data_IF_246896550521
#
_entry.id   IF_246896550521
#
_cell.length_a   1.000
_cell.length_b   1.000
_cell.length_c   1.000
_cell.angle_alpha   90.00
_cell.angle_beta   90.00
_cell.angle_gamma   90.00
#
_symmetry.space_group_name_H-M   'P 1'
#
loop_
_entity.id
_entity.type
_entity.pdbx_description
1 polymer ?
#
# COMPACT_ATOMS: atom_id res chain seq x y z
N UNK A 1 -23.39 22.08 45.99
CA UNK A 1 -24.81 22.59 45.16
C UNK A 1 -23.95 21.70 43.71
N UNK A 2 -24.95 20.58 43.12
CA UNK A 2 -24.97 20.24 41.93
C UNK A 2 -24.42 21.18 40.88
N UNK A 3 -23.50 20.26 40.32
CA UNK A 3 -23.41 21.26 38.97
C UNK A 3 -24.37 20.96 38.17
N UNK A 4 -24.93 21.01 37.25
CA UNK A 4 -25.99 20.52 36.25
C UNK A 4 -25.12 20.73 34.86
N UNK A 5 -25.23 19.55 34.02
CA UNK A 5 -25.31 19.53 32.53
C UNK A 5 -24.11 20.29 31.93
N UNK A 6 -22.80 20.45 32.09
CA UNK A 6 -22.21 21.05 31.50
C UNK A 6 -21.44 20.00 30.59
N UNK A 7 -21.54 20.14 28.99
CA UNK A 7 -20.81 19.17 27.83
C UNK A 7 -19.29 19.38 28.77
N UNK A 8 -18.60 17.91 28.07
CA UNK A 8 -17.19 18.19 28.83
C UNK A 8 -16.68 19.13 28.02
N UNK A 9 -15.46 19.73 28.42
CA UNK A 9 -14.67 20.50 28.36
C UNK A 9 -13.07 20.01 28.05
N UNK A 10 -12.50 20.68 26.70
CA UNK A 10 -11.21 19.84 26.66
C UNK A 10 -9.98 20.89 26.78
N UNK A 11 -9.93 22.18 26.85
CA UNK A 11 -9.03 22.98 27.34
C UNK A 11 -8.32 22.28 28.68
N UNK A 12 -8.72 22.10 29.75
CA UNK A 12 -8.47 21.18 30.95
C UNK A 12 -7.31 19.97 30.54
N UNK A 13 -7.91 19.38 29.94
CA UNK A 13 -6.67 18.34 28.82
C UNK A 13 -5.55 18.53 28.47
N UNK A 14 -5.77 19.36 27.14
CA UNK A 14 -5.10 20.00 27.02
C UNK A 14 -3.80 21.12 27.42
N UNK A 15 -4.23 21.50 28.90
CA UNK A 15 -3.25 22.21 29.63
C UNK A 15 -2.67 21.21 30.55
N UNK A 16 -3.33 20.09 31.02
CA UNK A 16 -2.44 18.73 31.24
C UNK A 16 -2.06 18.03 30.63
N UNK A 17 -2.13 17.69 29.38
CA UNK A 17 -1.21 16.59 28.62
C UNK A 17 0.05 17.70 28.12
N UNK A 18 -0.28 19.15 28.20
CA UNK A 18 0.95 20.36 28.13
C UNK A 18 1.95 20.13 28.71
N UNK A 19 2.15 19.78 29.97
CA UNK A 19 2.73 19.77 30.88
C UNK A 19 2.95 18.12 31.54
N UNK A 20 2.65 16.96 31.07
CA UNK A 20 2.51 16.27 31.65
C UNK A 20 4.18 15.50 30.51
N UNK A 21 4.78 14.03 31.24
CA UNK A 21 5.43 13.24 30.02
C UNK A 21 5.04 12.17 29.93
N UNK A 22 5.62 12.01 28.43
CA UNK A 22 4.68 10.89 27.80
C UNK A 22 5.21 9.22 28.17
N UNK A 23 4.25 8.30 28.30
CA UNK A 23 3.15 8.38 27.64
C UNK A 23 2.46 8.88 29.07
N UNK A 24 1.21 9.26 28.72
CA UNK A 24 0.04 9.96 29.80
C UNK A 24 -1.16 8.50 29.42
N UNK A 25 -1.15 7.67 30.64
CA UNK A 25 -2.61 6.59 30.57
C UNK A 25 -3.37 7.19 31.57
N UNK A 26 -4.78 7.48 31.06
CA UNK A 26 -5.57 7.74 32.12
C UNK A 26 -7.06 7.18 32.46
N UNK A 27 -7.22 6.41 33.52
CA UNK A 27 -8.61 5.84 33.61
C UNK A 27 -9.67 6.78 33.34
N UNK A 28 -11.07 6.13 32.88
CA UNK A 28 -12.23 7.10 32.38
C UNK A 28 -12.59 7.89 33.69
N UNK A 29 -12.44 7.45 35.02
CA UNK A 29 -12.93 8.20 35.87
C UNK A 29 -11.95 9.28 35.61
N UNK A 30 -10.74 9.02 35.91
CA UNK A 30 -9.39 10.44 35.79
C UNK A 30 -9.80 11.45 34.75
N UNK A 31 -10.06 11.06 33.54
CA UNK A 31 -10.27 11.60 32.67
C UNK A 31 -11.80 12.25 32.41
N UNK A 32 -12.84 12.43 33.22
CA UNK A 32 -13.91 12.56 33.97
C UNK A 32 -13.75 13.87 34.91
N UNK A 33 -12.59 13.63 35.30
CA UNK A 33 -12.41 14.86 36.96
C UNK A 33 -11.93 15.69 35.98
N UNK A 34 -11.11 15.25 34.54
CA UNK A 34 -10.21 16.18 34.20
C UNK A 34 -11.35 17.13 33.19
N UNK A 35 -12.01 16.77 32.36
CA UNK A 35 -12.66 17.14 31.07
C UNK A 35 -14.82 17.86 31.63
N UNK A 36 -14.89 17.24 32.94
CA UNK A 36 -15.91 16.85 33.23
C UNK A 36 -16.54 15.84 32.73
N UNK A 37 -18.15 15.47 32.46
CA UNK A 37 -18.43 14.27 32.64
C UNK A 37 -18.92 13.85 30.66
N UNK A 38 -18.21 12.66 30.40
CA UNK A 38 -17.70 12.29 28.94
C UNK A 38 -19.62 12.00 27.98
N UNK A 39 -19.74 12.37 27.06
CA UNK A 39 -20.80 11.65 26.15
C UNK A 39 -20.92 10.66 26.22
N UNK A 40 -22.43 9.49 26.54
CA UNK A 40 -21.93 8.60 26.14
C UNK A 40 -21.73 7.82 24.87
N UNK A 41 -21.37 8.72 23.95
CA UNK A 41 -20.67 8.49 22.51
C UNK A 41 -18.93 8.46 22.43
N UNK A 42 -18.53 8.97 23.87
CA UNK A 42 -17.02 8.62 24.15
C UNK A 42 -16.82 7.50 24.62
N UNK A 43 -17.83 6.44 24.91
CA UNK A 43 -17.49 5.53 25.55
C UNK A 43 -17.89 3.76 24.77
N UNK A 44 -18.63 4.70 23.46
CA UNK A 44 -19.31 3.63 22.44
C UNK A 44 -18.67 3.52 21.58
N UNK A 45 -17.99 4.76 20.89
CA UNK A 45 -17.57 4.86 19.40
C UNK A 45 -16.00 5.08 19.61
N UNK A 46 -15.13 4.46 19.04
CA UNK A 46 -13.41 4.94 18.32
C UNK A 46 -13.65 6.31 17.46
N UNK A 47 -14.11 5.97 16.80
CA UNK A 47 -14.44 6.91 15.83
C UNK A 47 -14.49 8.61 16.48
N UNK A 48 -14.33 8.17 17.63
CA UNK A 48 -14.91 9.71 18.66
C UNK A 48 -13.67 10.74 19.13
N UNK A 49 -12.75 9.25 19.34
CA UNK A 49 -11.22 9.53 19.73
C UNK A 49 -10.34 10.27 18.51
N UNK A 50 -10.89 10.30 17.42
CA UNK A 50 -9.90 10.67 16.00
C UNK A 50 -10.84 11.62 15.15
N UNK A 51 -9.68 11.68 13.89
CA UNK A 51 -10.61 12.39 12.93
C UNK A 51 -10.55 14.27 13.26
N UNK A 52 -11.16 15.12 12.62
CA UNK A 52 -11.17 16.33 12.83
C UNK A 52 -12.44 16.97 13.65
N UNK A 53 -12.18 16.89 15.11
CA UNK A 53 -13.09 17.03 16.39
C UNK A 53 -12.64 18.03 16.83
N UNK A 54 -13.43 18.92 18.07
CA UNK A 54 -12.77 19.96 18.40
C UNK A 54 -12.37 19.09 19.91
N UNK A 55 -12.33 18.40 20.40
CA UNK A 55 -11.73 17.31 21.52
C UNK A 55 -10.75 17.16 20.92
N UNK A 56 -10.51 16.24 19.92
CA UNK A 56 -9.42 15.45 19.17
C UNK A 56 -8.38 16.79 18.81
N UNK A 57 -8.16 17.92 18.38
CA UNK A 57 -8.10 18.86 18.33
C UNK A 57 -7.02 19.74 19.63
N UNK A 58 -7.79 19.73 20.69
CA UNK A 58 -7.23 19.70 22.01
C UNK A 58 -6.16 19.03 22.24
N UNK A 59 -5.74 17.67 22.45
CA UNK A 59 -4.91 17.04 22.66
C UNK A 59 -3.90 17.03 21.99
N UNK A 60 -4.40 17.47 20.40
CA UNK A 60 -3.22 17.28 19.58
C UNK A 60 -2.59 18.86 19.37
N UNK A 61 -3.25 19.70 19.84
CA UNK A 61 -2.63 21.22 20.24
C UNK A 61 -1.76 21.24 21.52
N UNK A 62 -2.00 19.71 22.50
CA UNK A 62 -1.05 19.74 23.44
C UNK A 62 0.51 18.97 22.96
N UNK A 63 0.39 18.99 21.62
CA UNK A 63 1.34 17.41 21.07
C UNK A 63 1.23 16.07 20.89
N UNK A 64 -0.19 15.38 21.35
CA UNK A 64 -0.23 14.40 22.04
C UNK A 64 -1.32 13.87 20.82
N UNK A 65 -1.34 12.31 20.59
CA UNK A 65 -2.22 11.35 19.95
C UNK A 65 -2.57 10.50 20.88
N UNK A 66 -3.74 9.91 20.48
CA UNK A 66 -4.12 8.55 21.61
C UNK A 66 -3.65 7.50 20.56
N UNK A 67 -3.13 6.57 21.35
CA UNK A 67 -2.28 5.23 20.64
C UNK A 67 -3.31 4.50 20.86
N UNK A 68 -3.31 3.74 22.47
CA UNK A 68 -4.62 2.71 23.40
C UNK A 68 -5.67 3.62 23.98
N UNK A 69 -6.71 2.86 23.75
CA UNK A 69 -7.83 3.23 23.93
C UNK A 69 -8.86 2.11 24.23
N UNK A 70 -8.94 1.99 25.10
CA UNK A 70 -10.15 0.85 25.70
C UNK A 70 -11.78 1.68 26.37
N UNK A 71 -12.42 1.69 25.40
CA UNK A 71 -13.45 2.50 25.41
C UNK A 71 -14.78 2.41 26.79
N UNK A 72 -14.75 3.12 27.73
CA UNK A 72 -14.92 3.43 28.98
C UNK A 72 -14.48 2.93 29.88
N UNK A 73 -12.84 2.28 29.90
CA UNK A 73 -11.69 2.11 30.92
C UNK A 73 -10.70 2.94 30.85
N UNK A 74 -10.23 2.80 29.74
CA UNK A 74 -8.58 3.83 29.91
C UNK A 74 -7.84 4.59 28.36
N UNK A 75 -7.60 5.20 28.53
CA UNK A 75 -7.30 5.88 27.60
C UNK A 75 -5.79 6.47 27.60
N UNK A 76 -4.44 6.40 26.91
CA UNK A 76 -3.37 6.56 26.38
C UNK A 76 -3.02 7.55 25.26
N UNK A 77 -2.59 8.91 25.59
CA UNK A 77 -1.90 9.62 25.35
C UNK A 77 -0.56 9.64 25.19
N UNK A 78 0.07 9.44 23.97
CA UNK A 78 1.53 9.60 23.84
C UNK A 78 1.78 10.91 23.38
N UNK A 79 2.98 11.45 23.22
CA UNK A 79 3.64 12.34 22.87
C UNK A 79 3.91 12.42 21.30
N UNK A 80 3.32 13.00 20.27
CA UNK A 80 3.46 12.72 19.00
C UNK A 80 5.07 13.08 19.38
N UNK A 81 6.16 12.28 18.97
CA UNK A 81 7.40 12.86 18.93
C UNK A 81 7.37 13.63 17.71
N UNK A 82 8.26 14.53 17.73
CA UNK A 82 8.75 15.84 16.87
C UNK A 82 9.06 14.66 15.38
N UNK A 83 8.81 15.38 14.62
CA UNK A 83 8.81 14.33 13.34
C UNK A 83 9.86 13.58 13.00
N UNK A 84 11.15 12.49 12.86
CA UNK A 84 12.21 12.05 12.49
C UNK A 84 11.20 11.43 11.19
N UNK A 85 11.17 12.76 9.78
CA UNK A 85 10.55 12.59 9.10
C UNK A 85 9.26 11.63 8.50
N UNK A 86 8.16 12.12 8.22
CA UNK A 86 7.33 10.96 7.26
C UNK A 86 8.73 11.09 5.77
N UNK A 87 8.62 10.02 5.23
CA UNK A 87 9.46 10.35 4.15
C UNK A 87 8.39 11.11 2.79
N UNK A 88 9.19 12.47 2.78
CA UNK A 88 8.34 13.34 2.28
C UNK A 88 7.93 12.72 0.53
N UNK A 89 6.67 13.19 0.60
CA UNK A 89 5.53 12.69 0.00
C UNK A 89 6.05 13.60 -1.35
N UNK A 90 6.57 14.45 -1.29
CA UNK A 90 7.27 15.25 -2.69
C UNK A 90 8.17 15.62 -2.66
N UNK A 91 8.84 15.17 -3.70
CA UNK A 91 10.63 15.02 -4.37
C UNK A 91 10.75 16.56 -3.96
N UNK A 92 12.24 17.11 -3.71
CA UNK A 92 12.87 18.60 -4.31
C UNK A 92 12.72 18.67 -5.14
N UNK A 93 13.45 17.82 -6.29
CA UNK A 93 14.15 17.48 -7.50
C UNK A 93 13.76 16.18 -8.35
N UNK A 94 14.05 15.70 -9.80
CA UNK A 94 13.86 14.72 -10.23
C UNK A 94 15.34 14.99 -10.81
N UNK A 95 15.32 13.27 -11.25
CA UNK A 95 16.51 13.02 -12.25
C UNK A 95 15.90 12.25 -12.97
N UNK A 96 15.82 12.69 -14.14
CA UNK A 96 15.56 11.51 -15.87
C UNK A 96 16.79 11.06 -16.46
N UNK A 97 16.31 9.62 -17.26
CA UNK A 97 17.72 9.23 -17.78
C UNK A 97 17.68 9.46 -18.95
N UNK A 98 18.62 10.07 -19.89
CA UNK A 98 18.73 9.80 -20.94
C UNK A 98 18.47 8.47 -22.16
N UNK A 99 18.62 8.32 -23.17
CA UNK A 99 17.86 7.63 -23.78
C UNK A 99 19.04 7.39 -25.38
N UNK A 100 18.48 5.76 -25.63
CA UNK A 100 19.66 5.80 -27.28
C UNK A 100 19.09 6.46 -28.16
N UNK A 101 17.60 6.95 -28.20
CA UNK A 101 17.02 7.40 -30.05
C UNK A 101 17.32 9.39 -29.36
N UNK A 102 17.98 9.51 -29.93
CA UNK A 102 18.29 10.81 -30.13
C UNK A 102 17.98 12.04 -31.95
N UNK A 103 17.78 12.57 -31.87
CA UNK A 103 17.60 14.02 -32.62
C UNK A 103 19.30 13.30 -33.11
N UNK A 104 19.32 13.62 -34.91
CA UNK A 104 20.56 13.54 -35.92
C UNK A 104 21.15 14.83 -35.92
N UNK A 105 20.53 16.27 -35.16
CA UNK A 105 21.15 17.97 -35.09
C UNK A 105 20.97 18.49 -33.41
N UNK A 106 22.04 19.26 -33.35
CA UNK A 106 22.20 19.72 -31.86
C UNK A 106 21.13 20.07 -31.27
N UNK A 107 20.26 20.04 -30.40
CA UNK A 107 19.39 20.57 -29.56
C UNK A 107 19.60 20.71 -27.84
N UNK A 108 18.29 21.17 -27.60
CA UNK A 108 18.72 21.69 -25.90
C UNK A 108 18.38 20.18 -26.07
N UNK A 109 18.62 19.46 -24.60
CA UNK A 109 18.65 18.08 -23.65
C UNK A 109 17.65 17.68 -23.87
N UNK A 110 16.28 18.71 -23.33
CA UNK A 110 15.29 18.37 -23.30
C UNK A 110 14.60 17.60 -24.68
N UNK A 111 14.74 18.23 -25.92
CA UNK A 111 14.56 17.96 -27.04
C UNK A 111 15.43 17.35 -27.97
N UNK A 112 16.49 16.76 -27.50
CA UNK A 112 17.59 15.90 -28.26
C UNK A 112 16.81 14.71 -28.14
N UNK A 113 16.46 14.02 -27.08
CA UNK A 113 15.87 12.41 -26.93
C UNK A 113 14.28 12.56 -27.13
N UNK A 114 14.22 11.37 -28.27
CA UNK A 114 12.98 11.26 -29.01
C UNK A 114 12.37 10.18 -28.61
N UNK A 115 12.51 9.55 -27.67
CA UNK A 115 12.20 8.08 -27.08
C UNK A 115 10.99 7.90 -26.85
N UNK A 116 9.97 7.15 -26.94
CA UNK A 116 8.64 7.02 -26.00
C UNK A 116 8.61 7.17 -24.78
N UNK A 117 9.83 6.90 -23.89
CA UNK A 117 10.18 7.10 -22.40
C UNK A 117 10.69 8.29 -22.09
N UNK A 118 11.35 9.20 -22.79
CA UNK A 118 12.01 10.36 -22.46
C UNK A 118 10.97 10.88 -22.95
N UNK A 119 10.32 10.97 -23.24
CA UNK A 119 9.03 11.97 -24.03
C UNK A 119 7.76 11.90 -22.74
N UNK A 120 8.02 10.67 -21.92
CA UNK A 120 7.23 10.54 -20.91
C UNK A 120 7.38 10.66 -20.14
N UNK A 121 8.81 10.40 -19.53
CA UNK A 121 9.89 11.04 -19.06
C UNK A 121 9.89 12.62 -18.15
N UNK A 122 10.10 13.37 -19.54
CA UNK A 122 9.75 14.94 -19.49
C UNK A 122 8.86 15.62 -19.18
N UNK A 123 7.16 14.90 -19.81
CA UNK A 123 5.92 15.54 -19.29
C UNK A 123 6.04 14.92 -18.05
N UNK A 124 6.56 14.79 -17.36
CA UNK A 124 6.11 13.95 -15.55
C UNK A 124 7.22 14.98 -14.84
N UNK A 125 8.46 15.33 -15.41
CA UNK A 125 9.07 16.76 -15.01
C UNK A 125 8.43 17.63 -15.08
N UNK A 126 7.74 17.99 -16.11
CA UNK A 126 7.27 19.48 -16.32
C UNK A 126 5.98 19.45 -15.88
N UNK A 127 5.34 18.49 -15.85
CA UNK A 127 4.03 18.49 -14.81
C UNK A 127 4.00 18.63 -13.57
N UNK A 128 5.33 17.73 -13.17
CA UNK A 128 5.38 18.19 -11.42
C UNK A 128 5.95 19.49 -11.15
N UNK A 129 6.20 20.20 -12.05
CA UNK A 129 6.61 21.67 -11.80
C UNK A 129 8.19 21.69 -10.87
N UNK A 130 8.83 20.88 -10.82
CA UNK A 130 9.79 20.70 -9.78
C UNK A 130 11.34 20.98 -10.94
N UNK A 131 12.22 21.52 -9.95
CA UNK A 131 13.86 21.59 -11.12
C UNK A 131 14.11 19.79 -11.21
N UNK A 132 14.32 19.99 -12.59
CA UNK A 132 14.58 18.46 -13.18
C UNK A 132 16.34 18.66 -13.78
N UNK A 133 16.95 17.25 -13.96
CA UNK A 133 18.11 17.15 -14.96
C UNK A 133 17.70 15.90 -15.60
N UNK A 134 18.64 15.97 -16.28
CA UNK A 134 18.98 14.62 -17.08
C UNK A 134 20.22 14.06 -17.10
N UNK A 135 19.54 12.41 -16.51
CA UNK A 135 21.24 11.67 -16.18
C UNK A 135 21.98 11.34 -17.55
N UNK A 136 22.65 11.91 -17.96
CA UNK A 136 23.71 11.49 -19.67
C UNK A 136 25.04 10.64 -18.99
N UNK A 137 25.05 9.36 -19.94
CA UNK A 137 26.42 8.39 -20.10
C UNK A 137 27.46 9.20 -20.20
N UNK A 138 27.62 10.44 -21.12
CA UNK A 138 28.35 11.10 -21.74
C UNK A 138 29.21 12.23 -20.97
N UNK A 139 27.83 13.24 -20.82
CA UNK A 139 28.13 14.63 -20.24
C UNK A 139 28.03 14.70 -18.70
N UNK A 140 27.39 13.00 -18.26
CA UNK A 140 27.16 12.99 -16.72
C UNK A 140 25.53 13.50 -16.29
N UNK A 141 25.42 15.01 -15.54
CA UNK A 141 23.99 15.74 -15.54
C UNK A 141 24.13 16.79 -16.21
N UNK A 142 22.88 16.98 -17.41
CA UNK A 142 22.62 18.06 -17.77
C UNK A 142 21.31 18.65 -17.65
N UNK A 143 21.22 20.11 -18.15
CA UNK A 143 19.93 21.06 -17.94
C UNK A 143 19.14 20.61 -18.75
N UNK A 144 17.88 20.59 -18.58
CA UNK A 144 16.99 20.57 -19.69
C UNK A 144 17.07 21.40 -20.61
N UNK A 145 17.64 22.53 -20.57
CA UNK A 145 18.03 23.90 -21.88
C UNK A 145 20.00 23.60 -22.44
N UNK A 146 19.86 22.79 -21.48
CA UNK A 146 21.40 22.47 -22.20
C UNK A 146 21.63 21.81 -23.38
N UNK A 147 22.22 22.98 -24.60
CA UNK A 147 22.33 22.51 -25.61
C UNK A 147 23.90 21.34 -26.27
N UNK A 148 23.49 19.89 -27.05
CA UNK A 148 23.97 18.86 -26.93
C UNK A 148 23.87 18.49 -28.22
N UNK A 149 25.34 17.68 -28.36
CA UNK A 149 25.30 17.51 -30.28
C UNK A 149 24.83 15.42 -29.82
N UNK A 150 24.13 15.42 -30.86
CA UNK A 150 24.10 13.96 -30.98
C UNK A 150 25.21 12.72 -30.58
N UNK A 151 25.45 12.09 -29.41
CA UNK A 151 25.99 11.35 -29.55
C UNK A 151 26.05 9.68 -28.90
N UNK A 152 26.55 8.67 -28.39
CA UNK A 152 26.66 7.00 -28.27
C UNK A 152 27.13 6.75 -27.56
N UNK A 153 26.72 6.86 -26.27
CA UNK A 153 27.03 6.34 -25.04
C UNK A 153 26.11 5.57 -23.88
N UNK A 154 26.49 4.22 -23.51
CA UNK A 154 25.56 3.35 -22.75
C UNK A 154 26.36 3.15 -21.23
N UNK A 155 26.16 3.72 -20.60
CA UNK A 155 26.77 3.89 -19.02
C UNK A 155 27.09 2.13 -19.03
N UNK A 156 25.84 1.40 -18.53
CA UNK A 156 26.58 -0.13 -18.21
C UNK A 156 27.69 -0.38 -18.90
N UNK A 157 28.01 -0.15 -20.00
CA UNK A 157 28.93 -1.05 -20.89
C UNK A 157 30.43 -0.18 -20.09
N UNK A 158 30.60 0.49 -19.53
CA UNK A 158 31.62 0.98 -19.07
C UNK A 158 32.23 0.95 -17.60
N UNK A 159 33.71 0.83 -17.36
CA UNK A 159 34.11 0.17 -16.10
C UNK A 159 33.33 0.07 -15.19
N UNK A 160 33.50 -0.49 -14.20
CA UNK A 160 33.15 0.24 -12.62
C UNK A 160 33.84 1.32 -11.91
N UNK A 161 34.79 1.31 -12.19
CA UNK A 161 35.58 2.75 -12.00
C UNK A 161 35.45 3.63 -13.03
N UNK A 162 34.75 3.79 -14.19
CA UNK A 162 34.64 4.85 -14.63
C UNK A 162 33.10 5.37 -14.09
N UNK A 163 32.58 4.28 -13.64
CA UNK A 163 31.07 4.57 -13.08
C UNK A 163 31.05 5.27 -11.23
N UNK A 164 32.02 5.19 -11.11
CA UNK A 164 31.90 5.51 -9.63
C UNK A 164 32.21 7.14 -9.95
N UNK A 165 33.60 7.50 -10.44
CA UNK A 165 33.82 8.66 -11.01
C UNK A 165 32.98 9.42 -11.57
N UNK A 166 31.86 8.69 -13.10
CA UNK A 166 31.17 9.59 -13.03
C UNK A 166 29.65 9.87 -12.11
N UNK A 167 29.64 8.97 -11.12
CA UNK A 167 28.73 9.33 -9.85
C UNK A 167 28.98 9.83 -9.01
N UNK A 168 30.54 10.23 -8.62
CA UNK A 168 30.66 11.45 -8.09
C UNK A 168 30.70 12.53 -8.80
N UNK A 169 30.78 12.76 -10.08
CA UNK A 169 30.64 14.22 -11.07
C UNK A 169 29.30 14.50 -11.07
N UNK A 170 28.81 13.63 -10.98
CA UNK A 170 27.12 14.05 -11.54
C UNK A 170 26.41 14.42 -10.16
N UNK A 171 26.71 14.09 -9.03
CA UNK A 171 26.04 14.36 -7.46
C UNK A 171 27.01 16.12 -7.19
N UNK A 172 28.16 16.19 -7.57
CA UNK A 172 28.69 17.70 -7.99
C UNK A 172 28.48 18.15 -8.04
N UNK A 173 28.04 18.37 -9.81
CA UNK A 173 27.34 18.97 -10.71
C UNK A 173 25.80 19.02 -10.19
N UNK A 174 24.87 18.43 -9.68
CA UNK A 174 23.94 18.39 -8.88
C UNK A 174 24.09 19.56 -7.98
N UNK A 175 24.51 19.33 -6.99
CA UNK A 175 24.71 20.39 -5.92
C UNK A 175 25.32 21.80 -6.25
N UNK A 176 26.26 21.55 -7.49
CA UNK A 176 26.44 22.86 -8.05
C UNK A 176 25.62 23.82 -8.45
N UNK A 177 24.06 22.83 -9.38
CA UNK A 177 23.29 23.34 -10.11
C UNK A 177 21.99 24.03 -9.68
N UNK A 178 21.54 23.11 -7.93
CA UNK A 178 20.71 22.70 -7.06
C UNK A 178 20.81 23.34 -5.95
N UNK A 179 21.86 23.42 -5.90
CA UNK A 179 22.60 24.13 -4.38
C UNK A 179 22.16 22.72 -3.61
N UNK A 180 22.27 23.17 -2.40
CA UNK A 180 23.13 22.23 -1.20
C UNK A 180 21.82 20.84 -0.91
N UNK A 181 22.40 19.79 -1.29
CA UNK A 181 21.94 18.60 -1.16
C UNK A 181 21.29 18.26 -0.01
N UNK A 182 22.34 17.86 1.19
CA UNK A 182 21.58 18.34 2.36
C UNK A 182 19.83 17.93 3.09
N UNK A 183 19.71 17.08 3.15
CA UNK A 183 17.69 16.61 3.78
C UNK A 183 16.88 16.69 2.32
N UNK A 184 17.44 17.24 1.39
CA UNK A 184 16.90 17.06 -0.05
C UNK A 184 16.60 15.64 -0.32
N UNK A 185 15.05 15.28 -0.99
CA UNK A 185 14.83 14.30 -1.29
C UNK A 185 14.53 14.63 -3.28
N UNK A 186 15.69 13.36 -3.72
CA UNK A 186 15.51 13.23 -5.16
C UNK A 186 14.96 12.28 -5.98
N UNK A 187 14.23 12.67 -6.36
CA UNK A 187 13.05 11.22 -7.02
C UNK A 187 13.92 10.92 -8.70
N UNK A 188 14.21 9.73 -9.03
CA UNK A 188 15.25 9.25 -9.67
C UNK A 188 14.87 8.34 -10.89
N UNK A 189 14.11 8.63 -12.15
CA UNK A 189 13.85 7.83 -13.13
C UNK A 189 15.00 7.19 -13.88
N UNK A 190 15.69 6.39 -13.71
CA UNK A 190 16.96 5.65 -14.38
C UNK A 190 17.02 4.08 -14.01
N UNK A 191 17.57 3.68 -15.08
CA UNK A 191 18.20 2.45 -14.92
C UNK A 191 19.20 1.72 -13.62
N UNK A 192 19.17 0.66 -13.06
CA UNK A 192 19.90 0.42 -11.76
C UNK A 192 21.04 0.66 -11.84
N UNK A 193 22.18 0.85 -13.19
CA UNK A 193 23.29 0.79 -13.43
C UNK A 193 23.68 2.71 -13.36
N UNK A 194 22.58 3.78 -13.21
CA UNK A 194 22.51 4.87 -12.97
C UNK A 194 22.58 4.73 -11.66
N UNK A 195 21.56 4.50 -10.68
CA UNK A 195 20.59 4.86 -9.78
C UNK A 195 21.91 4.19 -8.94
N UNK A 196 22.51 2.92 -8.84
CA UNK A 196 23.86 2.62 -8.33
C UNK A 196 25.03 3.21 -8.38
N UNK A 197 25.15 3.91 -9.18
CA UNK A 197 26.28 4.36 -9.51
C UNK A 197 26.15 6.06 -8.98
N UNK A 198 25.34 7.20 -8.00
CA UNK A 198 25.01 7.79 -7.86
C UNK A 198 24.55 8.08 -6.47
N UNK A 199 23.95 6.80 -6.15
CA UNK A 199 23.62 6.20 -4.80
C UNK A 199 24.66 6.30 -3.49
N UNK A 200 25.92 6.16 -3.37
CA UNK A 200 26.61 6.61 -2.32
C UNK A 200 27.13 8.17 -2.49
N UNK A 201 27.38 8.58 -3.61
CA UNK A 201 28.23 10.35 -3.32
C UNK A 201 26.69 10.82 -3.02
N UNK A 202 25.16 10.66 -3.51
CA UNK A 202 24.41 11.38 -2.75
C UNK A 202 24.32 10.97 -1.59
N UNK A 203 23.99 9.89 -0.85
CA UNK A 203 23.93 9.91 0.52
C UNK A 203 25.27 10.16 1.64
N UNK A 204 26.50 10.32 0.74
CA UNK A 204 27.56 11.56 1.76
C UNK A 204 27.37 12.63 1.51
N UNK A 205 26.51 13.07 0.48
CA UNK A 205 25.94 14.73 0.91
C UNK A 205 24.63 14.83 1.28
N UNK A 206 24.14 13.49 2.16
CA UNK A 206 23.23 13.72 2.92
C UNK A 206 21.93 13.61 2.08
N UNK A 207 21.29 13.62 0.79
CA UNK A 207 20.41 13.35 0.17
C UNK A 207 20.13 12.02 0.26
N UNK A 208 18.58 12.00 -0.06
CA UNK A 208 17.56 10.86 0.27
C UNK A 208 17.49 10.75 -1.51
N UNK A 209 17.49 8.99 -2.04
CA UNK A 209 17.01 9.33 -3.71
C UNK A 209 15.70 7.87 -3.06
N UNK A 210 14.74 8.50 -4.42
CA UNK A 210 13.61 8.13 -4.17
C UNK A 210 13.86 7.37 -5.57
N UNK A 211 13.72 6.28 -6.22
CA UNK A 211 13.32 5.40 -7.00
C UNK A 211 11.97 4.58 -7.13
N UNK A 212 10.90 5.27 -7.20
CA UNK A 212 9.63 4.75 -7.75
C UNK A 212 9.18 3.72 -8.82
N UNK A 213 10.38 3.64 -10.23
CA UNK A 213 10.70 2.49 -11.02
C UNK A 213 11.74 1.64 -10.92
N UNK A 214 12.23 1.60 -9.49
CA UNK A 214 12.82 -0.21 -9.11
C UNK A 214 12.26 -1.00 -9.48
N UNK A 215 12.96 -1.73 -9.88
CA UNK A 215 12.47 -3.70 -10.87
C UNK A 215 11.69 -3.00 -11.80
N UNK A 216 11.06 -2.21 -12.40
CA UNK A 216 9.90 -2.37 -13.19
C UNK A 216 10.48 -2.13 -14.61
N UNK A 217 10.20 -3.13 -15.36
CA UNK A 217 10.50 -2.96 -17.13
C UNK A 217 9.82 -1.97 -17.70
N UNK A 218 11.01 -1.75 -18.88
CA UNK A 218 10.67 -0.49 -19.63
C UNK A 218 9.15 -0.20 -19.91
N UNK A 219 8.64 -1.56 -20.23
CA UNK A 219 7.53 -1.82 -20.74
C UNK A 219 6.30 -1.17 -19.81
N UNK A 220 6.53 -2.04 -18.50
CA UNK A 220 5.96 -0.89 -17.39
C UNK A 220 6.40 0.26 -16.90
N UNK A 221 7.61 0.78 -17.18
CA UNK A 221 7.51 2.07 -17.45
C UNK A 221 7.04 3.27 -17.88
N UNK A 222 6.75 3.02 -19.11
CA UNK A 222 5.99 3.35 -19.71
C UNK A 222 4.64 3.31 -19.52
N UNK A 223 4.21 2.71 -19.15
CA UNK A 223 1.93 2.26 -18.60
C UNK A 223 2.38 3.14 -17.44
N UNK A 224 3.62 3.24 -16.40
CA UNK A 224 3.40 4.34 -15.36
C UNK A 224 3.17 5.89 -15.37
N UNK A 225 4.06 5.91 -16.62
CA UNK A 225 3.68 7.58 -17.13
C UNK A 225 2.05 7.42 -18.32
N UNK A 226 1.67 6.76 -18.08
CA UNK A 226 0.13 6.91 -19.04
C UNK A 226 -1.16 6.93 -17.73
N UNK A 227 -1.04 6.84 -16.72
CA UNK A 227 -1.89 6.83 -15.61
C UNK A 227 -2.63 8.28 -14.74
N UNK A 228 -1.58 9.23 -15.80
CA UNK A 228 -1.92 10.58 -15.06
C UNK A 228 -2.30 10.97 -13.61
N UNK A 229 -1.91 9.98 -12.62
CA UNK A 229 -1.65 9.76 -11.23
C UNK A 229 -0.21 10.51 -10.91
N UNK A 230 -0.76 11.49 -10.42
CA UNK A 230 0.12 12.28 -9.04
C UNK A 230 0.61 10.72 -8.28
N UNK A 231 2.11 10.45 -8.25
CA UNK A 231 2.30 9.40 -7.21
C UNK A 231 2.47 9.76 -6.42
N UNK A 232 1.59 10.46 -5.54
CA UNK A 232 1.65 9.74 -3.75
C UNK A 232 0.91 8.60 -4.00
N UNK A 233 1.52 8.10 -2.53
CA UNK A 233 1.04 6.67 -2.03
C UNK A 233 0.03 6.77 -2.01
N UNK A 234 -0.90 5.73 -2.96
CA UNK A 234 -2.43 5.19 -3.11
C UNK A 234 -2.13 4.23 -1.42
N UNK A 235 -2.92 5.41 -1.15
CA UNK A 235 -3.17 4.90 1.14
C UNK A 235 -3.61 3.31 1.09
N UNK A 236 -3.12 2.67 1.34
CA UNK A 236 -4.15 1.21 1.27
C UNK A 236 -4.65 0.90 2.59
N UNK A 237 -4.28 1.51 3.67
CA UNK A 237 -4.69 1.88 4.91
C UNK A 237 -5.73 1.53 4.92
N UNK A 238 -6.92 3.08 4.39
CA UNK A 238 -8.40 3.24 4.75
C UNK A 238 -8.90 1.32 4.05
N UNK A 239 -8.22 0.79 2.78
CA UNK A 239 -9.01 -0.58 2.51
C UNK A 239 -8.91 -1.70 3.33
N UNK A 240 -7.25 -1.77 3.77
CA UNK A 240 -7.00 -2.63 5.39
C UNK A 240 -7.60 -2.64 6.47
N UNK A 241 -8.25 -1.46 6.40
CA UNK A 241 -8.78 -1.32 7.76
C UNK A 241 -10.58 -1.96 6.98
N UNK A 242 -10.83 -1.55 6.51
CA UNK A 242 -12.15 -1.56 5.98
C UNK A 242 -12.64 -3.66 5.64
N UNK A 243 -11.30 -4.13 5.23
CA UNK A 243 -11.43 -5.66 4.67
C UNK A 243 -11.03 -6.49 6.58
N UNK A 244 -10.24 -5.47 7.23
CA UNK A 244 -9.92 -6.01 8.60
C UNK A 244 -11.38 -5.88 9.71
N UNK A 245 -12.23 -5.47 9.18
CA UNK A 245 -13.75 -4.87 9.98
C UNK A 245 -14.72 -6.09 10.21
N UNK A 246 -14.48 -7.17 10.93
CA UNK A 246 -15.19 -7.98 10.93
C UNK A 246 -17.08 -7.65 11.57
N UNK A 247 -16.86 -6.25 11.92
CA UNK A 247 -18.28 -6.07 11.85
C UNK A 247 -19.05 -5.44 10.70
N UNK A 248 -18.57 -5.32 9.59
CA UNK A 248 -18.68 -5.79 8.49
C UNK A 248 -19.32 -6.86 7.68
N UNK A 249 -18.65 -7.73 7.73
CA UNK A 249 -18.03 -9.01 7.53
C UNK A 249 -19.86 -9.59 7.43
N UNK A 250 -20.45 -10.48 6.37
CA UNK A 250 -21.63 -10.78 5.80
C UNK A 250 -21.81 -12.37 5.83
N UNK A 251 -22.34 -13.25 6.33
CA UNK A 251 -22.55 -14.54 5.89
C UNK A 251 -22.72 -14.27 4.18
N UNK A 252 -22.66 -15.78 3.40
CA UNK A 252 -22.67 -15.59 2.17
C UNK A 252 -24.56 -15.57 1.88
N UNK A 253 -25.36 -16.14 2.76
CA UNK A 253 -26.59 -16.03 2.02
C UNK A 253 -26.70 -14.75 2.18
N UNK A 254 -26.81 -13.91 3.13
CA UNK A 254 -26.89 -12.37 3.26
C UNK A 254 -26.33 -12.02 1.85
N UNK A 255 -24.98 -11.69 1.95
CA UNK A 255 -24.46 -11.25 0.53
C UNK A 255 -25.16 -11.85 -0.66
N UNK A 256 -25.63 -12.87 -0.40
CA UNK A 256 -26.44 -13.56 -1.96
C UNK A 256 -27.95 -12.60 -1.80
N UNK A 257 -28.30 -12.43 -1.01
CA UNK A 257 -29.75 -11.46 -0.92
C UNK A 257 -29.09 -10.31 -1.57
N UNK A 258 -28.26 -9.33 -1.93
CA UNK A 258 -27.86 -8.10 -2.46
C UNK A 258 -28.24 -8.54 -4.08
N UNK A 259 -27.96 -9.16 -4.64
CA UNK A 259 -28.30 -9.72 -6.07
C UNK A 259 -27.50 -8.76 -7.14
N UNK A 260 -26.52 -8.74 -6.24
CA UNK A 260 -25.65 -7.41 -7.25
C UNK A 260 -25.64 -5.64 -7.14
N UNK A 261 -26.26 -5.59 -6.31
CA UNK A 261 -26.69 -4.03 -5.77
C UNK A 261 -25.42 -3.50 -5.33
N UNK A 262 -24.90 -2.51 -5.65
CA UNK A 262 -23.60 -2.09 -5.52
C UNK A 262 -22.00 -2.76 -5.55
N UNK A 263 -23.02 -4.50 -6.52
CA UNK A 263 -21.02 -5.19 -6.39
C UNK A 263 -21.01 -5.57 -7.56
N UNK A 264 -21.47 -4.47 -8.39
CA UNK A 264 -21.58 -5.08 -10.28
C UNK A 264 -20.57 -3.86 -10.76
N UNK A 265 -19.17 -3.87 -9.97
CA UNK A 265 -18.19 -2.82 -9.78
C UNK A 265 -17.08 -3.83 -9.60
N UNK A 266 -15.32 -3.11 -10.04
CA UNK A 266 -14.33 -3.57 -9.26
C UNK A 266 -13.79 -3.35 -7.89
N UNK A 267 -13.37 -4.05 -7.04
CA UNK A 267 -12.69 -3.93 -5.73
C UNK A 267 -12.38 -5.24 -4.78
N UNK A 268 -12.04 -4.67 -3.70
CA UNK A 268 -11.13 -5.64 -2.97
C UNK A 268 -12.25 -6.62 -2.11
N UNK A 269 -12.17 -7.99 -1.90
CA UNK A 269 -12.59 -9.00 -0.40
C UNK A 269 -12.07 -9.36 0.29
N UNK A 270 -12.13 -9.82 1.75
CA UNK A 270 -11.69 -10.73 2.22
C UNK A 270 -12.60 -11.97 2.84
N UNK A 271 -12.16 -12.50 3.00
CA UNK A 271 -12.70 -13.82 3.94
C UNK A 271 -12.38 -14.01 4.97
N UNK A 272 -13.59 -13.94 6.06
CA UNK A 272 -13.27 -14.74 7.87
C UNK A 272 -14.12 -15.78 8.09
N UNK A 273 -13.13 -16.78 9.26
CA UNK A 273 -13.75 -18.07 9.45
C UNK A 273 -13.73 -17.87 10.96
N UNK A 274 -14.92 -18.48 10.79
CA UNK A 274 -15.61 -19.08 12.65
C UNK A 274 -14.49 -20.26 13.51
N UNK A 275 -14.65 -20.28 14.47
CA UNK A 275 -13.79 -20.88 15.13
C UNK A 275 -13.70 -22.16 14.98
N UNK A 276 -15.08 -23.03 14.81
CA UNK A 276 -15.32 -23.65 14.12
C UNK A 276 -14.71 -24.63 12.34
N UNK A 277 -14.74 -23.75 12.00
CA UNK A 277 -13.87 -23.71 10.56
C UNK A 277 -12.80 -23.92 10.91
N UNK A 278 -11.97 -22.28 11.30
CA UNK A 278 -10.44 -22.60 11.92
C UNK A 278 -10.01 -23.80 12.24
N UNK A 279 -10.82 -24.77 13.29
CA UNK A 279 -10.27 -25.94 13.92
C UNK A 279 -10.50 -26.69 12.84
N UNK A 280 -11.26 -26.97 11.84
CA UNK A 280 -11.55 -27.94 10.68
C UNK A 280 -10.08 -27.93 9.23
N UNK A 281 -10.04 -26.51 9.23
CA UNK A 281 -8.69 -26.51 8.88
C UNK A 281 -7.40 -26.39 9.39
N UNK A 282 -7.25 -26.52 10.63
CA UNK A 282 -6.35 -26.69 11.55
C UNK A 282 -6.01 -28.23 11.64
N UNK A 283 -7.18 -29.16 11.37
CA UNK A 283 -7.06 -30.50 10.89
C UNK A 283 -6.85 -30.60 9.63
N UNK A 284 -7.41 -30.66 8.70
CA UNK A 284 -6.55 -30.59 7.89
C UNK A 284 -5.09 -30.35 7.03
N UNK A 285 -4.58 -29.42 8.05
CA UNK A 285 -3.00 -28.71 7.72
C UNK A 285 -1.78 -29.44 8.61
N UNK A 286 -2.59 -29.73 9.42
CA UNK A 286 -2.13 -30.58 10.60
C UNK A 286 -0.89 -29.32 11.66
N UNK A 287 -1.37 -27.98 11.46
CA UNK A 287 -0.76 -26.74 11.87
C UNK A 287 -2.03 -25.66 11.91
N UNK A 288 -1.77 -24.72 13.10
CA UNK A 288 -2.73 -24.33 13.76
C UNK A 288 -3.26 -23.26 12.63
N UNK A 289 -4.69 -22.54 12.64
CA UNK A 289 -5.25 -21.83 12.20
C UNK A 289 -5.96 -20.86 13.13
N UNK A 290 -6.09 -20.11 13.28
CA UNK A 290 -6.82 -18.92 14.06
C UNK A 290 -8.26 -18.86 13.61
N UNK A 291 -9.37 -18.35 14.15
CA UNK A 291 -10.30 -17.37 13.45
C UNK A 291 -9.99 -15.99 13.14
N UNK A 292 -10.75 -15.62 11.83
CA UNK A 292 -10.26 -14.48 11.59
C UNK A 292 -10.04 -14.27 10.11
N UNK A 293 -9.50 -13.31 9.63
CA UNK A 293 -9.24 -13.06 8.72
C UNK A 293 -8.46 -14.38 7.88
N UNK A 294 -9.02 -15.28 6.96
CA UNK A 294 -8.11 -16.04 6.32
C UNK A 294 -7.40 -16.05 4.81
N UNK A 295 -8.49 -14.88 4.10
CA UNK A 295 -7.67 -14.56 2.21
C UNK A 295 -8.44 -13.46 1.87
N UNK A 296 -7.89 -12.91 1.04
CA UNK A 296 -8.32 -11.83 0.68
C UNK A 296 -7.97 -11.85 -0.93
N UNK A 297 -8.53 -10.74 -1.44
CA UNK A 297 -8.20 -10.58 -3.20
C UNK A 297 -9.08 -9.45 -3.66
N UNK A 298 -8.72 -9.71 -5.10
CA UNK A 298 -9.93 -8.72 -5.59
C UNK A 298 -10.71 -8.74 -6.85
N UNK A 299 -11.41 -8.15 -7.38
CA UNK A 299 -12.13 -8.21 -8.79
C UNK A 299 -12.25 -7.42 -9.34
N UNK A 300 -12.41 -7.42 -11.03
CA UNK A 300 -11.69 -6.15 -11.80
C UNK A 300 -10.48 -5.23 -12.28
N UNK A 301 -9.50 -5.65 -11.47
CA UNK A 301 -8.55 -4.80 -11.90
C UNK A 301 -8.22 -5.42 -13.00
N UNK A 302 -7.55 -4.20 -13.76
CA UNK A 302 -6.68 -3.98 -15.17
C UNK A 302 -5.70 -4.86 -15.28
N UNK A 303 -5.29 -5.92 -16.02
CA UNK A 303 -4.16 -6.96 -16.03
C UNK A 303 -3.00 -5.87 -17.14
N UNK A 304 -2.21 -5.76 -16.32
CA UNK A 304 -0.85 -5.65 -17.14
C UNK A 304 -0.22 -6.76 -17.43
N UNK A 305 0.72 -6.75 -18.16
CA UNK A 305 0.99 -5.86 -19.15
C UNK A 305 0.22 -5.50 -20.36
N UNK A 306 -0.99 -6.11 -20.36
CA UNK A 306 -2.07 -5.98 -21.56
C UNK A 306 -3.00 -4.97 -21.67
N UNK A 307 -3.15 -4.47 -20.75
CA UNK A 307 -4.13 -2.85 -20.56
C UNK A 307 -5.24 -3.18 -20.56
N UNK A 308 -5.62 -4.63 -20.48
CA UNK A 308 -7.16 -5.52 -20.41
C UNK A 308 -7.55 -5.09 -19.04
N UNK A 309 -8.87 -4.51 -19.34
CA UNK A 309 -9.53 -4.12 -17.68
C UNK A 309 -10.45 -5.82 -17.56
N UNK A 310 -10.48 -6.04 -16.84
CA UNK A 310 -11.11 -7.38 -16.04
C UNK A 310 -12.49 -6.91 -16.12
N UNK A 311 -13.49 -7.47 -17.00
CA UNK A 311 -14.92 -7.72 -17.17
C UNK A 311 -15.38 -8.04 -15.94
N UNK A 312 -14.66 -8.92 -14.68
CA UNK A 312 -14.93 -9.36 -13.58
C UNK A 312 -15.17 -8.16 -12.66
N UNK A 313 -16.12 -8.68 -11.69
CA UNK A 313 -16.93 -8.03 -11.05
C UNK A 313 -16.73 -8.47 -9.05
N UNK A 314 -16.47 -7.50 -8.54
CA UNK A 314 -16.80 -8.09 -7.01
C UNK A 314 -17.87 -9.37 -6.77
N UNK A 315 -19.47 -9.08 -7.63
CA UNK A 315 -20.62 -9.88 -7.83
C UNK A 315 -20.29 -11.25 -8.49
N UNK A 316 -19.61 -11.54 -9.69
CA UNK A 316 -19.45 -11.89 -10.68
C UNK A 316 -18.09 -13.29 -9.80
N UNK A 317 -17.25 -12.22 -9.03
CA UNK A 317 -16.37 -13.26 -8.64
C UNK A 317 -16.45 -13.99 -7.12
N UNK A 318 -17.29 -13.08 -6.12
CA UNK A 318 -17.83 -13.78 -5.08
C UNK A 318 -18.96 -14.48 -5.18
N UNK A 319 -20.13 -13.79 -5.88
CA UNK A 319 -21.14 -14.95 -5.76
C UNK A 319 -20.64 -16.01 -7.12
N UNK A 320 -21.04 -15.71 -8.09
CA UNK A 320 -20.34 -16.60 -9.47
C UNK A 320 -19.31 -17.66 -9.32
N UNK A 321 -18.03 -17.14 -8.87
CA UNK A 321 -16.85 -18.05 -8.90
C UNK A 321 -16.30 -18.89 -7.58
N UNK A 322 -16.74 -17.76 -6.43
CA UNK A 322 -16.39 -18.49 -5.10
C UNK A 322 -17.35 -19.15 -4.25
N UNK A 323 -18.73 -18.85 -4.55
CA UNK A 323 -20.08 -19.58 -4.04
C UNK A 323 -21.15 -20.14 -4.84
N UNK A 324 -20.60 -20.43 -5.89
CA UNK A 324 -21.20 -20.52 -7.00
C UNK A 324 -20.32 -21.80 -8.03
N UNK A 325 -18.99 -21.43 -8.24
CA UNK A 325 -18.05 -22.28 -8.99
C UNK A 325 -18.12 -23.60 -8.39
N UNK A 326 -16.98 -23.78 -9.06
CA UNK A 326 -15.89 -25.30 -8.43
C UNK A 326 -14.30 -24.68 -8.15
N UNK A 327 -13.60 -25.51 -7.68
CA UNK A 327 -12.26 -25.82 -7.37
C UNK A 327 -11.18 -25.34 -8.14
N UNK A 328 -11.47 -25.59 -9.90
CA UNK A 328 -10.98 -25.46 -11.25
C UNK A 328 -11.02 -23.98 -11.23
N UNK A 329 -12.22 -23.08 -11.36
CA UNK A 329 -12.26 -21.84 -11.12
C UNK A 329 -12.27 -21.20 -10.69
N UNK A 330 -11.45 -21.53 -8.82
CA UNK A 330 -11.05 -20.97 -7.98
C UNK A 330 -10.25 -20.99 -6.67
N UNK A 331 -8.81 -20.41 -7.22
CA UNK A 331 -7.69 -20.81 -6.48
C UNK A 331 -8.06 -20.88 -4.52
N UNK A 332 -9.04 -19.80 -4.52
CA UNK A 332 -9.57 -20.28 -2.80
C UNK A 332 -10.49 -21.66 -2.71
N UNK A 333 -11.13 -21.41 -3.45
CA UNK A 333 -11.63 -23.09 -3.38
C UNK A 333 -10.75 -24.20 -3.25
N UNK A 334 -9.97 -24.06 -4.19
CA UNK A 334 -9.10 -24.94 -4.25
C UNK A 334 -8.07 -25.30 -2.94
N UNK A 335 -7.58 -24.07 -2.14
CA UNK A 335 -7.08 -23.71 -1.30
C UNK A 335 -7.91 -24.31 -0.31
N UNK A 336 -8.69 -24.20 0.20
CA UNK A 336 -9.49 -24.89 1.20
C UNK A 336 -10.19 -26.07 1.21
N UNK A 337 -10.80 -26.65 -0.27
CA UNK A 337 -10.59 -28.01 -0.55
C UNK A 337 -9.67 -29.03 -0.31
N UNK A 338 -8.58 -28.74 -0.51
CA UNK A 338 -7.03 -29.59 -0.38
C UNK A 338 -7.14 -29.89 0.87
N UNK A 339 -7.23 -28.51 1.73
CA UNK A 339 -7.43 -28.72 3.47
C UNK A 339 -8.42 -29.88 3.83
N UNK A 340 -9.77 -29.11 3.39
CA UNK A 340 -10.40 -30.41 4.15
C UNK A 340 -10.28 -31.67 3.66
N UNK A 341 -10.59 -32.05 2.70
CA UNK A 341 -10.03 -33.53 1.41
C UNK A 341 -9.02 -33.72 2.28
N UNK A 342 -8.00 -33.16 2.99
CA UNK A 342 -7.01 -33.84 3.48
C UNK A 342 -7.49 -34.50 5.29
N UNK A 343 -8.58 -33.49 5.67
CA UNK A 343 -8.90 -33.52 7.04
C UNK A 343 -9.66 -34.66 6.83
N UNK A 344 -10.57 -35.37 5.86
CA UNK A 344 -11.23 -35.70 5.47
C UNK A 344 -11.10 -37.15 4.94
N UNK A 345 -9.39 -37.47 4.88
CA UNK A 345 -8.68 -38.41 3.87
C UNK A 345 -9.46 -38.80 2.86
N UNK A 346 -10.11 -37.65 2.17
CA UNK A 346 -10.17 -37.98 0.65
C UNK A 346 -9.03 -37.51 -0.53
N UNK A 347 -9.48 -38.37 -1.54
CA UNK A 347 -8.38 -38.34 -2.58
C UNK A 347 -9.25 -37.17 -3.56
N UNK A 348 -10.52 -36.78 -3.59
CA UNK A 348 -10.88 -35.56 -4.35
C UNK A 348 -11.51 -34.47 -3.50
N UNK A 349 -11.79 -33.72 -4.16
CA UNK A 349 -12.52 -32.11 -3.50
C UNK A 349 -13.91 -32.50 -3.91
N UNK A 350 -14.82 -32.63 -2.85
CA UNK A 350 -16.19 -32.88 -2.57
C UNK A 350 -16.87 -31.52 -2.59
N UNK A 351 -17.53 -30.40 -3.66
CA UNK A 351 -17.80 -29.30 -3.66
C UNK A 351 -19.08 -29.13 -3.34
N UNK A 352 -19.92 -30.25 -2.76
CA UNK A 352 -21.33 -30.06 -2.28
C UNK A 352 -21.00 -29.53 -0.91
N UNK A 353 -20.04 -30.83 -0.48
CA UNK A 353 -19.71 -30.22 0.74
C UNK A 353 -18.67 -29.31 1.20
N UNK A 354 -17.84 -28.71 0.54
CA UNK A 354 -16.92 -27.36 0.30
C UNK A 354 -18.00 -26.38 0.14
N UNK A 355 -18.99 -26.51 -0.42
CA UNK A 355 -20.00 -24.87 -0.65
C UNK A 355 -20.87 -24.91 0.89
N UNK A 356 -21.37 -26.23 1.26
CA UNK A 356 -21.92 -26.29 2.49
C UNK A 356 -21.18 -25.63 3.55
N UNK A 357 -20.01 -25.89 3.44
CA UNK A 357 -18.98 -25.58 4.58
C UNK A 357 -18.96 -24.22 4.63
N UNK A 358 -18.49 -23.60 3.48
CA UNK A 358 -18.16 -22.09 3.47
C UNK A 358 -19.31 -21.32 3.56
N UNK A 359 -20.37 -21.86 3.59
CA UNK A 359 -21.61 -20.92 3.33
C UNK A 359 -22.19 -21.00 5.40
N UNK A 360 -21.63 -22.42 5.82
CA UNK A 360 -21.81 -22.54 7.38
C UNK A 360 -20.78 -22.00 8.56
N UNK A 361 -19.57 -21.74 7.87
CA UNK A 361 -17.96 -21.05 8.33
C UNK A 361 -17.52 -19.98 7.94
N UNK A 362 -17.75 -19.58 7.00
CA UNK A 362 -17.16 -18.18 6.43
C UNK A 362 -17.96 -17.17 6.54
N UNK A 363 -17.50 -15.92 6.03
CA UNK A 363 -17.99 -14.41 6.07
C UNK A 363 -17.55 -13.72 5.03
N UNK A 364 -17.79 -12.96 4.60
CA UNK A 364 -17.20 -11.90 3.40
C UNK A 364 -17.34 -10.66 3.57
N UNK A 365 -16.13 -9.89 3.64
CA UNK A 365 -16.53 -8.40 3.72
C UNK A 365 -16.18 -7.93 1.84
N UNK A 366 -16.78 -7.18 1.41
CA UNK A 366 -16.68 -6.81 0.03
C UNK A 366 -16.51 -5.04 0.15
N UNK A 367 -15.35 -4.60 -0.46
CA UNK A 367 -15.13 -3.21 -0.66
C UNK A 367 -15.12 -2.72 -2.15
N UNK A 368 -16.32 -1.85 -2.63
CA UNK A 368 -16.55 -1.42 -4.07
C UNK A 368 -15.56 -0.38 -4.33
N UNK A 369 -14.45 -0.25 -5.72
CA UNK A 369 -13.61 0.59 -5.93
C UNK A 369 -13.55 0.64 -7.22
N UNK A 370 -14.16 1.56 -7.96
CA UNK A 370 -14.19 2.09 -9.31
C UNK A 370 -13.37 1.96 -10.31
N UNK A 371 -11.90 2.37 -9.86
CA UNK A 371 -10.44 2.55 -10.63
C UNK A 371 -9.98 1.35 -10.32
N UNK A 372 -10.25 0.58 -11.67
CA UNK A 372 -9.66 -0.69 -11.78
C UNK A 372 -8.54 -0.48 -12.16
N UNK A 373 -7.53 0.92 -12.54
CA UNK A 373 -5.70 1.08 -13.25
C UNK A 373 -5.08 1.20 -11.96
N UNK A 374 -5.85 1.45 -10.47
CA UNK A 374 -5.21 1.49 -9.68
C UNK A 374 -5.22 0.59 -8.96
N UNK A 375 -6.73 -0.43 -8.93
CA UNK A 375 -6.81 -1.55 -8.18
C UNK A 375 -5.76 -2.65 -7.97
N UNK A 376 -5.28 -2.82 -8.73
CA UNK A 376 -3.89 -3.47 -8.97
C UNK A 376 -3.01 -3.31 -8.23
N UNK A 377 -2.27 -2.09 -8.40
CA UNK A 377 -1.22 -1.32 -7.84
C UNK A 377 -1.35 -2.04 -6.06
N UNK A 378 -3.16 -1.55 -5.65
CA UNK A 378 -3.26 -1.85 -4.04
C UNK A 378 -2.78 -3.00 -3.93
N UNK A 379 -3.12 -3.85 -4.67
CA UNK A 379 -3.39 -5.25 -4.18
C UNK A 379 -1.94 -6.06 -3.68
N UNK A 380 -1.10 -5.25 -3.73
CA UNK A 380 0.72 -6.07 -3.16
C UNK A 380 0.65 -5.46 -2.19
N UNK A 381 0.13 -3.94 -1.85
CA UNK A 381 0.29 -3.25 -0.61
C UNK A 381 -0.95 -3.86 0.61
N UNK A 382 -2.42 -4.23 0.23
CA UNK A 382 -3.08 -4.69 0.79
C UNK A 382 -2.66 -6.34 1.62
N UNK A 383 -1.94 -6.93 0.57
CA UNK A 383 -2.33 -8.37 0.69
C UNK A 383 -1.06 -8.22 1.80
N UNK A 384 0.16 -7.90 1.57
CA UNK A 384 1.34 -7.31 2.56
C UNK A 384 0.91 -7.22 4.06
N UNK A 385 0.15 -6.14 4.13
CA UNK A 385 -0.44 -5.26 5.47
C UNK A 385 -1.48 -6.17 6.19
N UNK A 386 -2.27 -6.95 5.40
CA UNK A 386 -3.17 -8.03 5.95
C UNK A 386 -2.45 -9.20 6.51
N UNK A 387 -1.50 -9.71 5.40
CA UNK A 387 -1.22 -11.16 5.30
C UNK A 387 -1.39 -12.26 5.78
N UNK A 388 -2.77 -12.26 5.05
CA UNK A 388 -3.65 -13.55 4.99
C UNK A 388 -3.30 -15.28 4.72
N UNK A 389 -3.45 -16.13 5.29
CA UNK A 389 -2.45 -17.45 5.76
C UNK A 389 -3.09 -18.14 4.83
N UNK A 390 -4.10 -18.52 4.08
CA UNK A 390 -4.25 -18.75 2.91
C UNK A 390 -3.98 -18.04 1.50
N UNK A 391 -3.50 -16.88 1.68
CA UNK A 391 -3.18 -16.57 0.15
C UNK A 391 -1.65 -16.81 -0.23
N UNK A 392 -1.36 -17.48 -1.35
CA UNK A 392 0.10 -18.52 -1.62
C UNK A 392 0.80 -17.13 -2.41
N UNK A 393 0.36 -17.09 -3.63
CA UNK A 393 1.09 -16.06 -4.35
C UNK A 393 1.29 -14.57 -3.47
N UNK A 394 2.62 -13.79 -4.04
CA UNK A 394 2.82 -13.45 -3.53
C UNK A 394 3.39 -12.71 -2.29
N UNK A 395 3.00 -13.87 -1.00
CA UNK A 395 3.19 -13.56 0.20
C UNK A 395 4.55 -14.52 0.52
N UNK A 396 4.89 -13.60 1.42
CA UNK A 396 5.86 -14.45 2.23
C UNK A 396 6.13 -15.78 2.71
N UNK A 397 7.08 -17.07 2.55
CA UNK A 397 6.49 -18.43 2.75
C UNK A 397 6.69 -18.23 4.15
N UNK A 398 5.45 -19.39 5.08
CA UNK A 398 5.20 -19.87 6.34
C UNK A 398 4.60 -21.13 6.10
N UNK A 399 4.81 -21.89 7.63
CA UNK A 399 4.96 -23.00 7.53
C UNK A 399 3.23 -23.88 6.81
N UNK A 400 2.41 -22.82 7.18
CA UNK A 400 1.15 -23.32 6.54
C UNK A 400 0.65 -22.82 5.24
N UNK A 401 1.71 -21.70 4.62
CA UNK A 401 1.70 -21.51 2.94
C UNK A 401 2.43 -22.93 2.48
N UNK A 402 3.59 -23.26 3.00
CA UNK A 402 4.20 -24.36 2.60
C UNK A 402 3.41 -26.03 2.42
N UNK A 403 2.68 -25.72 3.65
CA UNK A 403 1.84 -27.56 3.76
C UNK A 403 0.62 -26.93 2.33
N UNK A 404 -0.28 -25.88 2.67
CA UNK A 404 -1.17 -25.66 1.36
C UNK A 404 -0.57 -25.55 0.07
N UNK A 405 0.48 -25.78 -0.12
CA UNK A 405 1.37 -25.67 -1.43
C UNK A 405 1.31 -27.14 -1.83
N UNK A 406 1.88 -27.83 -0.51
CA UNK A 406 2.11 -29.25 -0.77
C UNK A 406 0.64 -30.28 -0.76
N UNK A 407 -0.34 -29.76 -0.17
CA UNK A 407 -1.30 -30.24 -0.39
C UNK A 407 -2.42 -29.73 -1.48
N UNK A 408 -2.48 -28.73 -2.49
CA UNK A 408 -2.74 -28.56 -3.52
C UNK A 408 -2.25 -29.23 -4.80
N UNK A 409 -0.85 -29.18 -5.16
CA UNK A 409 -0.02 -30.08 -5.26
C UNK A 409 -1.02 -31.40 -5.53
N UNK A 410 -1.94 -32.12 -4.96
CA UNK A 410 -2.39 -33.51 -4.76
C UNK A 410 -4.11 -33.14 -6.27
N UNK A 411 -4.27 -32.05 -6.31
CA UNK A 411 -5.76 -31.62 -6.52
C UNK A 411 -5.53 -30.89 -8.01
N UNK A 412 -4.51 -31.05 -9.01
CA UNK A 412 -4.46 -30.49 -10.02
C UNK A 412 -5.12 -30.38 -11.45
#
# INVERSE_FOLDING_TARGET
>A
MVNTGAMAQWKPLQDALGKAESPVQLAWSELELIVGRLPPSAAKHRAWWSGDRPHVKAWRAAGYTVTDLVLGETVTFVRTSEPDQPPPSDADLLLVTCVKDKLNVPAAAADLYVSALFKKERAFAERKGLPWFILSAEHGLVAPGEWLAPYDRYLPDTPASYRAVWGNWVVERLELLAGPLRGRVVEVHASAAYVDAIAKPMSAKGATLLDPLRGLTLGQRLAWYGTGLDVSYVDAGPFVQRLRSHEVAEAPSEFLQRQGVGLRVAGLYSWWIDAAGAADLSRGLGLPISAGLIYAGLAGATRWPSGKRSTNTLWARIAGMHLGGNHEFSTFRRTLGAALANAAQSESIDEARLTAWMRDHLKVVAVPYADADTLGRLEEAVLKALDPPLNLKGMSQTPVRARLTQLRSKHH
#
